data_IF_233126236516
#
_entry.id   IF_233126236516
#
_cell.length_a   1.000
_cell.length_b   1.000
_cell.length_c   1.000
_cell.angle_alpha   90.00
_cell.angle_beta   90.00
_cell.angle_gamma   90.00
#
_symmetry.space_group_name_H-M   'P 1'
#
loop_
_entity.id
_entity.type
_entity.pdbx_description
1 polymer ?
#
# COMPACT_ATOMS: atom_id res chain seq x y z
N UNK A 1 9.77 -13.16 1.22
CA UNK A 1 10.18 -11.76 0.97
C UNK A 1 8.61 -10.89 1.87
N UNK A 2 9.60 -9.95 2.14
CA UNK A 2 8.83 -9.00 3.04
C UNK A 2 8.50 -7.63 1.59
N UNK A 3 7.07 -7.29 1.77
CA UNK A 3 6.41 -6.21 1.47
C UNK A 3 6.08 -4.67 2.49
N UNK A 4 6.35 -4.08 2.82
CA UNK A 4 5.85 -3.14 3.80
C UNK A 4 5.06 -2.17 2.81
N UNK A 5 3.47 -1.54 3.23
CA UNK A 5 2.66 -1.13 2.59
C UNK A 5 2.49 0.00 3.53
N UNK A 6 2.70 1.20 2.54
CA UNK A 6 2.52 2.21 3.34
C UNK A 6 1.16 3.12 2.68
N UNK A 7 0.56 3.91 3.39
CA UNK A 7 -0.40 5.17 2.76
C UNK A 7 -0.60 6.42 3.67
N UNK A 8 -0.98 7.06 2.41
CA UNK A 8 -1.58 8.45 3.40
C UNK A 8 -0.71 9.36 4.62
N UNK A 9 0.24 9.30 3.73
CA UNK A 9 2.24 9.85 4.63
C UNK A 9 1.63 11.15 5.16
N UNK A 10 1.22 12.39 4.13
CA UNK A 10 0.98 13.92 4.79
C UNK A 10 2.27 13.71 5.49
N UNK A 11 3.06 14.13 5.11
CA UNK A 11 4.69 14.12 4.98
C UNK A 11 4.84 13.80 6.51
N UNK A 12 4.90 12.70 7.26
CA UNK A 12 5.25 11.84 8.09
C UNK A 12 6.60 11.21 7.73
N UNK A 13 7.47 11.66 7.15
CA UNK A 13 9.04 10.59 6.64
C UNK A 13 9.35 10.29 8.05
N UNK A 14 9.53 10.66 9.38
CA UNK A 14 9.82 9.54 9.91
C UNK A 14 9.31 8.32 10.82
N UNK A 15 8.33 8.49 10.22
CA UNK A 15 7.37 7.66 10.52
C UNK A 15 7.42 6.22 9.68
N UNK A 16 7.61 6.74 8.20
CA UNK A 16 7.76 5.85 7.09
C UNK A 16 9.58 5.59 7.35
N UNK A 17 10.19 6.24 7.45
CA UNK A 17 11.88 5.59 7.72
C UNK A 17 12.01 4.54 8.56
N UNK A 18 10.85 5.06 10.20
CA UNK A 18 11.13 3.98 11.39
C UNK A 18 10.60 2.39 10.77
N UNK A 19 9.40 2.77 10.22
CA UNK A 19 9.20 1.32 9.19
C UNK A 19 10.02 0.60 8.41
N UNK A 20 10.63 1.11 7.43
CA UNK A 20 11.43 0.71 6.73
C UNK A 20 12.58 0.15 7.70
N UNK A 21 13.11 1.03 8.48
CA UNK A 21 14.64 0.51 9.72
C UNK A 21 13.74 -0.98 10.57
N UNK A 22 12.69 -0.72 11.02
CA UNK A 22 12.27 -1.76 11.65
C UNK A 22 12.11 -3.37 11.10
N UNK A 23 11.58 -2.85 9.71
CA UNK A 23 10.57 -4.16 9.10
C UNK A 23 11.93 -4.67 7.92
N UNK A 24 12.68 -3.76 7.75
CA UNK A 24 13.76 -4.29 6.55
C UNK A 24 13.37 -4.93 5.38
N UNK A 25 12.36 -4.26 4.44
CA UNK A 25 11.80 -5.15 3.81
C UNK A 25 12.18 -5.14 2.27
N UNK A 26 11.93 -6.25 1.39
CA UNK A 26 12.61 -6.33 -0.14
C UNK A 26 11.56 -5.39 -0.87
N UNK A 27 10.67 -4.81 -0.60
CA UNK A 27 9.52 -4.17 -1.30
C UNK A 27 8.77 -3.34 -0.71
N UNK A 28 8.88 -1.53 -0.57
CA UNK A 28 7.93 -0.61 -0.93
C UNK A 28 6.73 -0.89 -1.67
N UNK A 29 5.79 -0.57 -1.12
CA UNK A 29 4.33 0.09 -1.82
C UNK A 29 3.86 1.21 -1.01
N UNK A 30 3.69 2.49 -1.69
CA UNK A 30 3.00 3.68 -1.21
C UNK A 30 1.77 3.44 -2.14
N UNK A 31 0.53 4.09 -0.90
CA UNK A 31 -0.86 3.37 -1.98
C UNK A 31 -1.31 5.14 -2.12
N UNK A 32 -0.61 6.27 -2.29
CA UNK A 32 -0.70 7.85 -2.28
C UNK A 32 -1.37 8.10 -1.43
N UNK A 33 -1.37 9.64 -1.66
CA UNK A 33 -1.55 11.06 -0.77
C UNK A 33 -0.27 11.39 -0.55
N UNK A 34 0.36 12.52 -1.12
CA UNK A 34 1.74 12.87 -0.71
C UNK A 34 3.04 12.09 -1.67
N UNK A 35 2.45 12.08 -2.80
CA UNK A 35 3.25 11.06 -3.51
C UNK A 35 4.97 11.41 -3.33
N UNK A 36 5.42 13.28 -3.34
CA UNK A 36 6.41 13.56 -3.32
C UNK A 36 7.32 12.57 -2.29
N UNK A 37 6.34 12.31 -0.80
CA UNK A 37 7.12 11.67 0.16
C UNK A 37 7.33 10.01 -0.26
N UNK A 38 6.94 9.58 -0.52
CA UNK A 38 7.18 8.52 -1.21
C UNK A 38 8.41 8.39 -2.40
N UNK A 39 8.62 9.35 -3.04
CA UNK A 39 9.59 9.75 -4.34
C UNK A 39 10.70 10.19 -3.27
N UNK A 40 10.85 10.78 -2.00
CA UNK A 40 11.80 10.69 -0.93
C UNK A 40 12.25 9.53 0.12
N UNK A 41 11.16 9.02 0.32
CA UNK A 41 11.57 7.76 0.33
C UNK A 41 12.56 6.72 -0.45
N UNK A 42 11.78 6.60 -1.99
CA UNK A 42 12.41 5.85 -2.33
C UNK A 42 14.03 6.19 -2.72
N UNK A 43 14.53 7.29 -2.94
CA UNK A 43 15.53 8.15 -2.79
C UNK A 43 17.03 7.67 -1.93
N UNK A 44 15.95 7.48 -0.52
CA UNK A 44 17.03 7.35 0.83
C UNK A 44 17.20 5.69 0.69
N UNK A 45 16.19 4.98 0.06
CA UNK A 45 16.72 3.56 0.47
C UNK A 45 16.85 2.77 -1.48
N UNK A 46 17.38 3.49 -1.95
CA UNK A 46 17.66 2.78 -3.40
C UNK A 46 17.52 1.57 -3.88
N UNK A 47 18.23 0.62 -3.02
CA UNK A 47 18.35 -0.76 -2.70
C UNK A 47 16.62 -1.58 -2.78
N UNK A 48 16.03 -1.00 -2.11
CA UNK A 48 14.80 -1.56 -2.18
C UNK A 48 13.76 -1.29 -3.40
N UNK A 49 13.33 -2.22 -3.70
CA UNK A 49 12.03 -1.93 -4.89
C UNK A 49 10.78 -1.56 -4.52
N UNK A 50 10.84 -0.55 -4.92
CA UNK A 50 9.92 0.76 -4.83
C UNK A 50 8.17 0.83 -5.62
N UNK A 51 7.07 1.03 -5.71
CA UNK A 51 6.36 1.12 -6.70
C UNK A 51 5.18 1.84 -5.48
N UNK A 52 4.71 2.89 -6.36
CA UNK A 52 3.47 3.98 -5.44
C UNK A 52 2.64 3.99 -6.98
N UNK A 53 1.65 4.84 -6.05
CA UNK A 53 0.21 5.10 -6.66
C UNK A 53 0.14 6.53 -6.59
N UNK A 54 -0.83 7.36 -7.09
CA UNK A 54 -1.12 8.42 -6.53
C UNK A 54 -2.60 8.32 -6.41
N UNK A 55 -2.81 9.10 -5.05
CA UNK A 55 -4.19 9.74 -4.56
C UNK A 55 -4.64 10.94 -4.98
N UNK A 56 -5.71 11.29 -4.68
CA UNK A 56 -6.32 12.31 -4.98
C UNK A 56 -6.14 13.68 -4.64
N UNK A 57 -4.89 13.96 -3.30
CA UNK A 57 -4.28 15.33 -3.11
C UNK A 57 -3.12 15.01 -3.87
N UNK A 58 -2.50 13.96 -5.25
CA UNK A 58 -1.60 14.22 -5.61
C UNK A 58 -1.99 15.18 -6.96
N UNK A 59 -2.97 15.37 -7.49
CA UNK A 59 -3.85 15.68 -8.29
C UNK A 59 -2.58 16.92 -9.38
N UNK A 60 -1.91 17.70 -8.45
CA UNK A 60 -0.71 18.96 -9.37
C UNK A 60 0.40 18.51 -8.62
N UNK A 61 0.80 17.82 -8.44
CA UNK A 61 2.53 17.57 -7.96
C UNK A 61 2.73 15.94 -8.56
N UNK A 62 2.09 15.31 -9.53
CA UNK A 62 2.46 13.79 -10.09
C UNK A 62 3.36 13.93 -11.07
N UNK A 63 4.59 13.48 -10.98
CA UNK A 63 4.69 13.25 -12.46
C UNK A 63 4.16 12.65 -13.59
N UNK A 64 4.18 13.01 -14.95
CA UNK A 64 3.35 12.41 -15.88
C UNK A 64 3.23 10.98 -16.39
N UNK A 65 4.33 9.95 -15.22
CA UNK A 65 4.10 8.54 -15.41
C UNK A 65 3.54 7.98 -14.29
N UNK A 66 2.88 8.75 -12.93
CA UNK A 66 2.32 8.51 -11.73
C UNK A 66 1.00 7.71 -12.53
N UNK A 67 0.52 6.62 -11.61
CA UNK A 67 -0.68 5.74 -12.04
C UNK A 67 -1.54 6.12 -10.89
N UNK A 68 -2.94 5.51 -10.98
CA UNK A 68 -4.06 5.51 -9.89
C UNK A 68 -3.63 4.18 -9.73
N UNK A 69 -3.88 3.12 -10.50
CA UNK A 69 -4.00 2.24 -10.58
C UNK A 69 -2.48 0.97 -11.28
N UNK A 70 -1.90 0.31 -10.24
CA UNK A 70 -1.24 -0.86 -10.70
C UNK A 70 -1.71 -2.47 -10.62
N UNK A 71 -1.59 -2.80 -11.83
CA UNK A 71 -1.49 -4.40 -11.49
C UNK A 71 -0.66 -5.27 -11.94
N UNK A 72 0.09 -5.83 -10.95
CA UNK A 72 1.65 -6.62 -11.35
C UNK A 72 1.48 -8.01 -10.54
N UNK A 73 2.55 -8.93 -10.85
CA UNK A 73 3.15 -9.59 -9.89
C UNK A 73 4.27 -9.36 -8.78
N UNK A 74 4.03 -9.64 -7.71
CA UNK A 74 5.21 -9.16 -7.00
C UNK A 74 5.59 -10.52 -6.09
N UNK A 75 7.03 -11.39 -6.56
CA UNK A 75 6.93 -12.80 -6.16
C UNK A 75 6.09 -13.57 -6.03
N UNK A 76 5.40 -13.60 -7.22
CA UNK A 76 4.22 -14.93 -7.90
C UNK A 76 3.08 -14.24 -7.82
N UNK A 77 2.81 -13.54 -6.68
CA UNK A 77 1.69 -13.19 -6.37
C UNK A 77 1.15 -11.82 -7.09
N UNK A 78 -0.12 -11.42 -7.77
CA UNK A 78 -0.67 -11.07 -8.16
C UNK A 78 -1.20 -9.35 -7.43
N UNK A 79 -1.04 -8.53 -7.15
CA UNK A 79 -1.35 -7.02 -7.30
C UNK A 79 -2.00 -6.40 -7.86
N UNK A 80 -3.31 -6.05 -6.93
CA UNK A 80 -4.01 -4.63 -7.18
C UNK A 80 -3.59 -3.90 -6.88
N UNK A 81 -3.03 -2.71 -6.88
CA UNK A 81 -2.93 -1.33 -6.05
C UNK A 81 -3.45 0.25 -6.75
N UNK A 82 -3.89 0.32 -5.83
CA UNK A 82 -5.14 1.65 -6.00
C UNK A 82 -4.67 2.63 -4.38
N UNK A 83 -4.81 3.79 -4.89
CA UNK A 83 -5.35 4.76 -3.43
C UNK A 83 -6.66 4.97 -2.83
N UNK A 84 -7.83 4.04 -4.10
CA UNK A 84 -8.85 3.56 -4.15
C UNK A 84 -10.10 5.11 -4.03
N UNK A 85 -9.79 6.29 -4.06
CA UNK A 85 -10.35 7.61 -4.36
C UNK A 85 -11.39 6.76 -5.65
N UNK A 86 -10.77 6.67 -6.53
CA UNK A 86 -11.60 6.26 -7.49
C UNK A 86 -12.85 5.05 -7.37
N UNK A 87 -12.61 4.11 -6.67
CA UNK A 87 -13.78 3.15 -6.35
C UNK A 87 -14.27 3.40 -4.95
N UNK A 88 -14.44 4.74 -4.76
CA UNK A 88 -15.10 5.41 -3.83
C UNK A 88 -15.42 4.62 -2.19
N UNK A 89 -13.96 4.16 -1.93
CA UNK A 89 -14.11 3.17 -1.01
C UNK A 89 -14.18 3.54 0.00
N UNK A 90 -14.78 4.86 0.78
CA UNK A 90 -15.01 5.13 2.10
C UNK A 90 -16.76 5.12 1.88
N UNK A 91 -16.88 4.91 1.11
CA UNK A 91 -18.55 4.01 1.09
C UNK A 91 -18.51 2.70 0.77
N UNK A 92 -17.98 2.06 -0.28
CA UNK A 92 -18.30 0.81 -0.30
C UNK A 92 -16.96 0.03 -1.14
N UNK A 93 -16.53 -0.86 -0.40
CA UNK A 93 -15.77 -2.05 -0.96
C UNK A 93 -15.70 -2.53 -2.66
N UNK A 94 -16.90 -3.12 -2.63
CA UNK A 94 -17.44 -3.54 -3.84
C UNK A 94 -16.91 -3.21 -5.05
N UNK A 95 -16.92 -2.09 -5.59
CA UNK A 95 -15.99 -1.87 -6.76
C UNK A 95 -14.71 -2.17 -6.70
N UNK A 96 -13.59 -2.09 -5.65
CA UNK A 96 -12.59 -2.35 -5.83
C UNK A 96 -12.66 -3.47 -5.67
N UNK A 97 -13.65 -4.43 -4.59
CA UNK A 97 -12.98 -5.57 -4.90
C UNK A 97 -13.43 -6.58 -6.52
N UNK A 98 -14.79 -6.06 -7.02
CA UNK A 98 -14.62 -6.43 -8.27
C UNK A 98 -13.93 -6.47 -9.43
N UNK A 99 -12.58 -5.18 -9.37
CA UNK A 99 -11.73 -5.04 -10.59
C UNK A 99 -10.46 -5.30 -10.38
N UNK A 100 -10.40 -5.73 -9.12
CA UNK A 100 -9.59 -6.28 -9.07
C UNK A 100 -9.45 -7.86 -8.96
N UNK A 101 -10.51 -8.56 -9.15
CA UNK A 101 -11.19 -9.95 -9.15
C UNK A 101 -11.25 -10.12 -10.96
N UNK A 102 -11.56 -8.84 -11.79
CA UNK A 102 -11.61 -9.00 -12.79
C UNK A 102 -10.33 -8.70 -13.56
N UNK A 103 -9.00 -8.12 -12.71
CA UNK A 103 -7.58 -8.39 -12.94
C UNK A 103 -6.99 -9.98 -12.42
N UNK A 104 -7.84 -10.84 -11.54
CA UNK A 104 -7.16 -11.85 -11.31
C UNK A 104 -6.01 -12.13 -10.23
N UNK A 105 -6.25 -10.74 -9.11
CA UNK A 105 -5.37 -10.45 -8.04
C UNK A 105 -5.66 -11.33 -7.41
N UNK A 106 -4.54 -11.84 -6.54
CA UNK A 106 -4.51 -12.58 -5.50
C UNK A 106 -4.70 -11.67 -4.08
N UNK A 107 -4.54 -10.16 -4.26
CA UNK A 107 -4.30 -9.22 -2.87
C UNK A 107 -4.80 -7.72 -3.92
N UNK A 108 -5.53 -6.76 -3.27
CA UNK A 108 -6.43 -5.76 -3.42
C UNK A 108 -5.77 -4.73 -2.21
N UNK A 109 -4.70 -3.70 -2.56
CA UNK A 109 -3.83 -2.69 -1.61
C UNK A 109 -5.03 -1.40 -1.92
N UNK A 110 -5.40 -1.02 -1.00
CA UNK A 110 -5.95 0.51 -1.08
C UNK A 110 -5.33 1.37 0.19
N UNK A 111 -5.86 2.70 -0.25
CA UNK A 111 -5.13 3.69 1.22
C UNK A 111 -6.76 4.54 1.38
N UNK A 112 -6.88 6.08 1.32
CA UNK A 112 -7.36 7.06 1.47
C UNK A 112 -8.76 7.40 2.75
N UNK A 113 -8.69 6.14 3.14
CA UNK A 113 -9.70 5.90 4.62
C UNK A 113 -8.90 6.79 5.45
N UNK A 114 -7.93 6.27 5.90
CA UNK A 114 -7.10 6.15 6.79
C UNK A 114 -7.28 5.66 8.13
N UNK A 115 -8.68 4.10 7.42
CA UNK A 115 -8.48 3.24 8.52
C UNK A 115 -7.78 1.97 7.88
N UNK A 116 -7.11 1.37 9.16
CA UNK A 116 -5.91 0.47 8.65
C UNK A 116 -7.67 -0.87 8.74
N UNK A 117 -7.24 -1.90 7.65
CA UNK A 117 -8.25 -2.83 7.31
C UNK A 117 -7.06 -3.87 6.59
N UNK A 118 -7.38 -5.33 7.26
CA UNK A 118 -7.35 -6.30 6.26
C UNK A 118 -7.79 -7.56 6.38
N UNK A 119 -8.21 -8.17 5.72
CA UNK A 119 -9.22 -9.23 5.74
C UNK A 119 -8.99 -9.84 4.31
N UNK A 120 -9.93 -11.62 4.38
CA UNK A 120 -9.45 -12.11 3.58
C UNK A 120 -10.71 -13.00 3.08
N UNK A 121 -11.28 -12.65 1.72
CA UNK A 121 -12.53 -12.76 1.80
C UNK A 121 -12.66 -14.68 1.44
N UNK A 122 -13.98 -14.97 0.97
CA UNK A 122 -14.29 -16.51 0.91
C UNK A 122 -13.58 -17.01 -0.30
N UNK A 123 -13.68 -16.52 -1.34
CA UNK A 123 -12.61 -16.61 -2.68
C UNK A 123 -11.25 -16.51 -2.78
N UNK A 124 -10.67 -16.16 -1.55
CA UNK A 124 -9.45 -16.10 -1.79
C UNK A 124 -8.92 -14.77 -1.09
N UNK A 125 -9.11 -13.87 -1.58
CA UNK A 125 -9.08 -12.19 -2.32
C UNK A 125 -8.51 -12.26 -0.95
N UNK A 126 -7.38 -11.33 -0.72
CA UNK A 126 -6.94 -10.44 0.13
C UNK A 126 -7.12 -9.13 0.02
N UNK A 127 -7.62 -8.35 1.07
CA UNK A 127 -7.47 -6.60 0.82
C UNK A 127 -7.42 -6.31 1.76
N UNK A 128 -6.36 -5.13 1.66
CA UNK A 128 -5.43 -4.35 2.92
C UNK A 128 -5.62 -3.25 2.54
N UNK A 129 -5.55 -2.11 3.36
CA UNK A 129 -5.59 -0.81 3.88
C UNK A 129 -4.16 -0.42 4.95
N UNK A 130 -3.62 0.18 4.50
CA UNK A 130 -2.42 0.21 5.93
C UNK A 130 -3.01 1.51 6.82
N UNK A 131 -3.78 1.71 6.78
CA UNK A 131 -4.11 3.11 7.11
C UNK A 131 -3.55 4.41 7.04
N UNK A 132 -2.72 5.07 7.45
CA UNK A 132 -2.11 6.14 7.46
C UNK A 132 -0.79 6.33 8.30
N UNK A 133 -0.14 7.04 7.39
CA UNK A 133 1.11 6.65 7.84
C UNK A 133 1.02 8.30 8.62
N UNK A 134 0.54 9.26 8.44
CA UNK A 134 0.59 10.56 8.86
C UNK A 134 -0.62 10.60 10.27
N UNK A 135 -1.76 9.45 10.43
CA UNK A 135 -2.57 10.39 11.24
C UNK A 135 -2.97 8.88 12.28
N UNK A 136 -3.22 8.93 13.27
CA UNK A 136 -3.71 8.00 14.50
C UNK A 136 -2.73 7.37 14.77
N UNK A 137 -1.64 8.15 15.06
CA UNK A 137 -0.33 7.50 15.65
C UNK A 137 0.39 6.69 14.50
N UNK A 138 0.05 6.67 13.63
CA UNK A 138 0.49 5.16 11.99
C UNK A 138 0.46 4.24 12.23
N UNK A 139 0.22 3.92 10.67
CA UNK A 139 -0.03 2.17 10.79
C UNK A 139 0.58 2.13 9.40
N UNK A 140 1.19 0.92 9.36
CA UNK A 140 1.40 0.46 8.30
C UNK A 140 1.22 -1.45 7.71
N UNK A 141 1.27 -1.70 6.35
CA UNK A 141 0.48 -2.83 6.03
C UNK A 141 2.17 -3.91 6.05
N UNK A 142 1.99 -5.05 6.47
CA UNK A 142 3.09 -5.74 6.39
C UNK A 142 2.37 -7.26 5.34
N UNK A 143 3.02 -8.25 4.17
CA UNK A 143 3.06 -8.83 3.30
C UNK A 143 4.09 -9.38 3.88
N UNK A 144 3.56 -10.90 3.60
CA UNK A 144 5.18 -11.64 3.85
C UNK A 144 4.90 -12.74 2.65
N UNK A 145 5.69 -13.42 1.65
CA UNK A 145 5.29 -14.40 0.11
C UNK A 145 6.83 -15.21 0.68
N UNK A 146 6.27 -16.68 0.40
CA UNK A 146 6.70 -17.30 0.56
C UNK A 146 6.37 -18.76 -0.83
N UNK A 147 7.32 -19.12 -1.42
CA UNK A 147 7.07 -19.70 -2.34
C UNK A 147 5.90 -19.90 -3.04
N UNK A 148 5.86 -18.27 -3.84
CA UNK A 148 4.64 -17.53 -4.72
C UNK A 148 3.61 -16.99 -4.11
N UNK A 149 3.11 -17.62 -2.63
CA UNK A 149 2.16 -17.37 -1.72
C UNK A 149 1.89 -16.42 -0.27
N UNK A 150 1.10 -15.94 -0.48
CA UNK A 150 1.07 -14.91 1.37
C UNK A 150 0.56 -15.93 2.28
N UNK A 151 2.35 -15.59 3.14
CA UNK A 151 2.06 -16.63 4.17
C UNK A 151 1.29 -15.52 5.60
N UNK A 152 1.89 -14.30 5.49
CA UNK A 152 1.42 -13.45 6.15
C UNK A 152 1.00 -12.52 5.65
N UNK A 153 -0.39 -11.51 6.31
CA UNK A 153 -1.01 -10.02 5.34
C UNK A 153 -1.78 -9.69 7.20
N UNK A 154 -0.97 -8.66 7.16
CA UNK A 154 -1.27 -7.87 8.71
C UNK A 154 -0.98 -6.33 8.65
N UNK A 155 -1.66 -5.57 9.75
CA UNK A 155 -1.47 -4.25 10.10
C UNK A 155 -0.27 -4.38 11.04
N UNK A 156 0.94 -3.43 10.68
CA UNK A 156 1.85 -3.20 11.74
C UNK A 156 0.99 -1.98 12.41
N UNK A 157 0.93 -1.76 13.85
CA UNK A 157 0.60 -0.16 14.36
C UNK A 157 2.02 0.32 15.43
N UNK A 158 2.85 -1.32 15.36
CA UNK A 158 3.72 -1.07 16.28
C UNK A 158 4.98 0.08 16.23
N UNK A 159 5.05 0.70 15.53
CA UNK A 159 5.96 1.94 14.71
C UNK A 159 6.18 2.78 16.09
N UNK A 160 5.40 2.70 16.89
CA UNK A 160 5.34 3.82 18.21
C UNK A 160 6.53 3.11 19.12
N UNK A 161 7.58 3.82 19.00
CA UNK A 161 8.62 3.59 20.05
C UNK A 161 9.66 5.29 19.94
#
# INVERSE_FOLDING_TARGET
MKILVLSDSHSSMRFMRLCVSKVKPDVIVHLGDHFDDGEALNEEFPHIRFYQVAGNCDRYRTPPHAREILVMPIGGVRFYMTHGHIHHVKQVLSLLMRDAREAEADIALFGHTHMAYCERETDGLWVMNPGSCGYNRGSAGLIEIEAEKITSCRIDRRAHV
#
